data_IF_113041542261
#
_entry.id   IF_113041542261
#
_cell.length_a   1.000
_cell.length_b   1.000
_cell.length_c   1.000
_cell.angle_alpha   90.00
_cell.angle_beta   90.00
_cell.angle_gamma   90.00
#
_symmetry.space_group_name_H-M   'P 1'
#
loop_
_entity.id
_entity.type
_entity.pdbx_description
1 polymer ?
#
# COMPACT_ATOMS: atom_id res chain seq x y z
N UNK A 1 6.90 9.12 -9.91
CA UNK A 1 6.65 7.81 -9.01
C UNK A 1 7.55 8.37 -7.59
N UNK A 2 6.52 8.64 -6.85
CA UNK A 2 7.00 8.10 -5.19
C UNK A 2 7.80 7.78 -4.73
N UNK A 3 8.42 7.44 -3.73
CA UNK A 3 9.31 6.37 -3.23
C UNK A 3 9.02 5.23 -2.83
N UNK A 4 7.59 5.34 -2.16
CA UNK A 4 6.45 4.42 -1.92
C UNK A 4 5.75 3.50 -2.67
N UNK A 5 5.38 4.30 -3.61
CA UNK A 5 4.42 3.45 -4.42
C UNK A 5 4.96 2.08 -5.55
N UNK A 6 6.26 2.29 -5.25
CA UNK A 6 7.43 0.90 -5.72
C UNK A 6 7.12 -0.16 -4.59
N UNK A 7 5.91 -0.45 -3.28
CA UNK A 7 5.91 -1.34 -2.86
C UNK A 7 4.13 -2.01 -3.29
N UNK A 8 3.69 -1.30 -3.71
CA UNK A 8 1.99 -1.64 -4.43
C UNK A 8 2.07 -2.17 -5.60
N UNK A 9 1.59 -3.54 -6.04
CA UNK A 9 0.69 -3.59 -7.05
C UNK A 9 -0.44 -4.13 -7.17
N UNK A 10 -0.83 -2.56 -8.31
CA UNK A 10 -1.86 -2.35 -8.54
C UNK A 10 -2.73 -3.69 -9.48
N UNK A 11 -3.67 -3.76 -9.14
CA UNK A 11 -4.36 -5.38 -10.11
C UNK A 11 -6.18 -4.62 -9.84
N UNK A 12 -6.91 -5.66 -10.84
CA UNK A 12 -8.18 -5.43 -10.76
C UNK A 12 -8.96 -6.56 -9.90
N UNK A 13 -9.64 -6.07 -9.09
CA UNK A 13 -10.82 -7.22 -8.00
C UNK A 13 -11.16 -8.48 -8.63
N UNK A 14 -10.54 -9.70 -9.10
CA UNK A 14 -11.50 -10.35 -10.20
C UNK A 14 -12.18 -11.57 -8.36
N UNK A 15 -12.56 -12.15 -9.18
CA UNK A 15 -13.34 -13.47 -8.37
C UNK A 15 -12.49 -14.50 -7.64
N UNK A 16 -11.61 -14.65 -8.27
CA UNK A 16 -10.03 -14.92 -7.26
C UNK A 16 -10.03 -14.71 -6.76
N UNK A 17 -9.70 -13.32 -6.59
CA UNK A 17 -9.24 -12.41 -5.05
C UNK A 17 -9.98 -12.37 -4.22
N UNK A 18 -11.40 -11.72 -4.73
CA UNK A 18 -12.45 -11.56 -3.69
C UNK A 18 -12.84 -13.07 -3.03
N UNK A 19 -12.94 -14.08 -3.46
CA UNK A 19 -13.46 -14.99 -2.88
C UNK A 19 -12.43 -16.12 -1.80
N UNK A 20 -11.30 -15.70 -2.61
CA UNK A 20 -10.13 -16.73 -2.29
C UNK A 20 -9.36 -16.15 -1.42
N UNK A 21 -9.23 -14.57 -0.93
CA UNK A 21 -8.28 -14.41 -0.37
C UNK A 21 -9.35 -13.26 0.41
N UNK A 22 -9.94 -12.30 -0.21
CA UNK A 22 -10.13 -11.13 0.79
C UNK A 22 -11.46 -10.36 -0.07
N UNK A 23 -12.72 -9.94 0.08
CA UNK A 23 -13.57 -9.16 -0.39
C UNK A 23 -13.41 -8.10 0.45
N UNK A 24 -12.57 -7.39 1.40
CA UNK A 24 -12.68 -6.26 2.25
C UNK A 24 -10.98 -5.61 2.19
N UNK A 25 -10.81 -4.36 1.61
CA UNK A 25 -10.08 -3.71 2.52
C UNK A 25 -8.96 -4.28 3.85
N UNK A 26 -7.54 -4.02 4.28
CA UNK A 26 -7.22 -5.00 5.11
C UNK A 26 -6.93 -3.69 6.38
N UNK A 27 -6.95 -2.54 5.85
CA UNK A 27 -6.67 -1.89 6.90
C UNK A 27 -7.99 -0.85 7.66
N UNK A 28 -8.95 -0.58 6.27
CA UNK A 28 -10.26 -0.01 6.58
C UNK A 28 -11.26 -0.95 7.14
N UNK A 29 -11.26 -1.77 6.72
CA UNK A 29 -11.99 -3.29 6.19
C UNK A 29 -13.56 -2.70 5.69
N UNK A 30 -13.34 -1.41 4.24
CA UNK A 30 -14.19 -1.28 3.86
C UNK A 30 -14.04 -2.37 2.87
N UNK A 31 -15.67 -2.43 1.89
CA UNK A 31 -15.91 -3.68 0.95
C UNK A 31 -14.91 -3.40 -0.20
N UNK A 32 -14.31 -4.69 -0.69
CA UNK A 32 -13.32 -4.21 -2.68
C UNK A 32 -14.62 -4.48 -3.64
N UNK A 33 -14.87 -4.00 -4.35
CA UNK A 33 -16.00 -3.97 -5.53
C UNK A 33 -15.14 -5.45 -6.50
N UNK A 34 -16.01 -5.86 -7.19
CA UNK A 34 -15.58 -6.78 -8.36
C UNK A 34 -15.32 -6.06 -9.49
N UNK A 35 -14.20 -6.16 -9.97
CA UNK A 35 -13.67 -4.77 -11.03
C UNK A 35 -13.10 -3.45 -10.67
N UNK A 36 -12.54 -3.50 -9.45
CA UNK A 36 -12.64 -1.74 -8.84
C UNK A 36 -10.91 -2.61 -8.99
N UNK A 37 -10.21 -0.77 -9.15
CA UNK A 37 -8.97 -1.70 -8.85
C UNK A 37 -8.52 -1.38 -7.50
N UNK A 38 -7.86 -2.53 -6.88
CA UNK A 38 -7.20 -3.16 -5.80
C UNK A 38 -5.61 -2.84 -5.37
N UNK A 39 -4.74 -2.76 -4.84
CA UNK A 39 -3.46 -2.47 -4.47
C UNK A 39 -3.02 -3.70 -3.50
N UNK A 40 -2.06 -4.64 -3.99
CA UNK A 40 -1.21 -5.65 -3.19
C UNK A 40 0.04 -4.76 -2.45
N UNK A 41 -0.10 -4.92 -1.33
CA UNK A 41 0.99 -4.38 -0.13
C UNK A 41 2.32 -5.24 -0.26
N UNK A 42 2.99 -5.38 -0.94
CA UNK A 42 4.03 -6.25 -0.99
C UNK A 42 5.08 -6.54 0.41
N UNK A 43 4.65 -5.70 0.89
CA UNK A 43 5.66 -5.60 2.41
C UNK A 43 4.70 -6.55 3.14
N UNK A 44 3.61 -5.68 3.52
CA UNK A 44 2.68 -6.74 4.89
C UNK A 44 2.08 -8.06 4.02
N UNK A 45 1.74 -8.13 2.55
CA UNK A 45 0.96 -9.34 2.03
C UNK A 45 -0.31 -8.86 2.20
N UNK A 46 -0.58 -7.81 1.62
CA UNK A 46 -2.18 -7.26 2.43
C UNK A 46 -2.49 -6.79 1.13
N UNK A 47 -3.94 -7.10 0.53
CA UNK A 47 -4.76 -6.30 -0.14
C UNK A 47 -5.76 -4.70 0.25
N UNK A 48 -5.22 -3.86 -0.25
CA UNK A 48 -6.03 -2.31 -0.03
C UNK A 48 -6.59 -1.93 -0.99
N UNK A 49 -7.91 -0.47 -0.49
CA UNK A 49 -8.03 0.17 -1.26
C UNK A 49 -7.53 1.56 -1.76
N UNK A 50 -7.66 2.51 -2.83
CA UNK A 50 -7.21 3.22 -3.24
C UNK A 50 -6.69 4.13 -2.07
N UNK A 51 -7.63 4.26 -1.37
CA UNK A 51 -7.29 5.45 -0.11
C UNK A 51 -6.30 5.27 0.63
N UNK A 52 -6.42 3.99 1.40
CA UNK A 52 -5.15 3.36 2.29
C UNK A 52 -3.85 3.12 1.55
N UNK A 53 -3.92 2.78 0.45
CA UNK A 53 -2.41 2.93 -0.64
C UNK A 53 -2.34 4.26 -0.19
N UNK A 54 -2.84 5.37 -0.77
CA UNK A 54 -1.94 6.43 -0.72
C UNK A 54 -2.12 7.13 0.54
N UNK A 55 -2.79 6.83 1.66
CA UNK A 55 -2.40 7.38 2.87
C UNK A 55 -1.16 6.71 3.50
N UNK A 56 -1.12 5.12 3.13
CA UNK A 56 0.53 4.78 3.40
C UNK A 56 1.11 5.12 2.69
N UNK A 57 1.31 5.58 1.48
CA UNK A 57 2.64 5.94 0.32
C UNK A 57 2.41 7.56 1.03
N UNK A 58 2.02 8.59 1.15
CA UNK A 58 1.68 9.71 2.01
C UNK A 58 2.43 9.42 3.26
N UNK A 59 2.61 8.71 4.36
CA UNK A 59 2.96 8.46 5.33
C UNK A 59 4.45 7.96 5.34
N UNK A 60 5.27 7.05 4.22
CA UNK A 60 5.91 6.78 4.04
C UNK A 60 7.31 7.58 3.65
N UNK A 61 6.71 8.81 2.65
CA UNK A 61 7.22 10.09 2.32
C UNK A 61 7.39 10.81 3.60
N UNK A 62 6.67 11.18 4.24
CA UNK A 62 6.68 11.93 5.68
C UNK A 62 7.37 11.68 6.95
N UNK A 63 7.96 10.20 6.64
CA UNK A 63 8.86 9.66 7.52
C UNK A 63 10.17 9.79 7.31
N UNK A 64 10.28 10.11 5.48
CA UNK A 64 11.53 9.93 4.90
C UNK A 64 12.01 11.77 5.21
N UNK A 65 11.75 11.77 7.00
CA UNK A 65 12.60 12.87 7.20
C UNK A 65 14.71 12.05 7.13
N UNK A 66 14.96 13.25 6.47
CA UNK A 66 16.43 12.73 6.39
C UNK A 66 17.05 12.93 7.67
N UNK A 67 17.60 11.79 7.89
CA UNK A 67 18.44 11.75 9.39
C UNK A 67 20.20 12.55 8.56
N UNK A 68 20.25 13.75 8.57
CA UNK A 68 21.31 13.89 8.83
C UNK A 68 22.21 13.78 9.69
N UNK A 69 23.22 12.78 9.58
CA UNK A 69 24.52 12.49 10.03
C UNK A 69 25.16 12.96 10.08
N UNK A 70 25.22 14.05 11.10
CA UNK A 70 26.38 15.23 11.14
C UNK A 70 27.66 14.43 11.99
N UNK A 71 28.44 14.13 10.95
CA UNK A 71 30.08 14.26 11.27
C UNK A 71 29.97 12.49 12.22
N UNK A 72 30.38 11.80 11.16
CA UNK A 72 31.26 10.54 12.06
C UNK A 72 32.63 11.04 11.90
N UNK A 73 33.04 11.57 13.16
CA UNK A 73 34.59 11.67 13.09
C UNK A 73 35.55 10.90 12.62
N UNK A 74 36.33 11.51 11.85
CA UNK A 74 37.58 11.07 11.44
C UNK A 74 38.52 11.85 11.90
#
# INVERSE_FOLDING_TARGET
>A
MTKGDRCFVEQEANEGILMRVTNVCSECYTFLPNGDTIYYDMQTCRYLCQKCKDELVDSMDENCNIVHKKGGLF
#
